data_IF_528625460729
#
_entry.id   IF_528625460729
#
_cell.length_a   1.000
_cell.length_b   1.000
_cell.length_c   1.000
_cell.angle_alpha   90.00
_cell.angle_beta   90.00
_cell.angle_gamma   90.00
#
_symmetry.space_group_name_H-M   'P 1'
#
loop_
_entity.id
_entity.type
_entity.pdbx_description
1 polymer ?
#
# COMPACT_ATOMS: atom_id res chain seq x y z
N UNK A 1 0.73 -23.44 -1.64
CA UNK A 1 1.99 -23.13 -0.74
C UNK A 1 1.99 -22.78 0.21
N UNK A 2 2.63 -23.68 1.35
CA UNK A 2 2.40 -23.40 2.40
C UNK A 2 3.12 -22.45 3.20
N UNK A 3 2.84 -22.16 4.11
CA UNK A 3 3.45 -21.49 5.10
C UNK A 3 4.91 -21.04 5.48
N UNK A 4 5.37 -21.99 5.32
CA UNK A 4 6.84 -21.80 5.25
C UNK A 4 7.59 -21.59 3.85
N UNK A 5 6.86 -21.51 2.94
CA UNK A 5 6.92 -21.16 1.55
C UNK A 5 6.46 -19.89 1.53
N UNK A 6 5.55 -19.30 1.99
CA UNK A 6 5.36 -18.01 1.72
C UNK A 6 6.28 -16.63 2.78
N UNK A 7 6.82 -17.57 4.22
CA UNK A 7 7.76 -16.66 5.05
C UNK A 7 8.59 -16.64 4.35
N UNK A 8 9.51 -18.00 3.29
CA UNK A 8 10.29 -18.41 2.91
C UNK A 8 10.75 -17.09 1.49
N UNK A 9 9.81 -16.83 1.14
CA UNK A 9 9.62 -16.08 -0.18
C UNK A 9 9.58 -14.19 0.37
N UNK A 10 8.74 -13.92 1.74
CA UNK A 10 9.10 -12.65 2.46
C UNK A 10 10.19 -12.41 2.93
N UNK A 11 11.82 -13.48 2.99
CA UNK A 11 12.74 -13.17 3.93
C UNK A 11 13.38 -11.92 2.37
N UNK A 12 13.08 -12.15 1.40
CA UNK A 12 13.69 -12.19 0.06
C UNK A 12 12.98 -10.49 -0.45
N UNK A 13 11.77 -10.10 -0.15
CA UNK A 13 10.90 -9.14 -0.34
C UNK A 13 11.52 -8.18 -0.31
N UNK A 14 11.63 -7.12 -0.95
CA UNK A 14 12.15 -5.88 -0.98
C UNK A 14 11.01 -4.57 -0.82
N UNK A 15 9.57 -5.06 -1.54
CA UNK A 15 8.82 -4.52 -1.46
C UNK A 15 7.85 -5.06 -0.36
N UNK A 16 6.97 -3.92 0.47
CA UNK A 16 6.02 -4.52 1.49
C UNK A 16 4.94 -4.07 1.26
N UNK A 17 4.01 -4.60 0.96
CA UNK A 17 2.19 -3.87 0.56
C UNK A 17 1.51 -3.78 2.40
N UNK A 18 1.12 -2.71 2.73
CA UNK A 18 0.57 -3.01 4.25
C UNK A 18 -0.73 -1.89 3.82
N UNK A 19 -2.18 -2.37 4.53
CA UNK A 19 -2.76 -1.72 4.48
C UNK A 19 -4.07 -2.25 6.04
N UNK A 20 -4.84 -1.02 6.95
CA UNK A 20 -4.76 -1.34 7.94
C UNK A 20 -6.84 -2.03 8.09
N UNK A 21 -6.58 -3.23 7.63
CA UNK A 21 -7.99 -3.86 7.73
C UNK A 21 -8.24 -4.62 9.11
N UNK A 22 -7.06 -4.59 9.48
CA UNK A 22 -7.58 -4.71 11.17
C UNK A 22 -6.53 -3.52 11.98
N UNK A 23 -7.45 -2.73 12.94
CA UNK A 23 -6.70 -1.46 13.77
C UNK A 23 -5.87 -2.69 15.22
N UNK A 24 -5.20 -3.30 15.02
CA UNK A 24 -3.95 -3.74 15.46
C UNK A 24 -2.85 -2.62 15.63
N UNK A 25 -3.08 -1.52 15.57
CA UNK A 25 -1.85 -0.53 15.75
C UNK A 25 -2.07 -0.61 17.15
N UNK A 26 -0.56 -1.84 17.73
CA UNK A 26 -0.24 -1.18 18.64
C UNK A 26 1.17 -1.32 18.04
N UNK A 27 1.58 0.00 18.15
CA UNK A 27 2.80 0.59 18.43
C UNK A 27 3.73 -0.37 17.62
N UNK A 28 4.19 -0.63 16.79
CA UNK A 28 5.05 -1.33 15.95
C UNK A 28 5.41 -3.02 16.28
N UNK A 29 4.34 -3.15 16.74
CA UNK A 29 4.56 -5.05 17.39
C UNK A 29 3.76 -5.88 16.49
N UNK A 30 3.45 -5.79 15.72
CA UNK A 30 3.04 -6.45 14.47
C UNK A 30 4.12 -6.88 13.59
N UNK A 31 4.85 -5.47 13.19
CA UNK A 31 5.75 -4.85 11.99
C UNK A 31 7.40 -6.25 12.74
N UNK A 32 7.68 -5.33 13.71
CA UNK A 32 8.51 -5.94 14.89
C UNK A 32 8.78 -7.27 14.96
N UNK A 33 7.63 -7.89 15.43
CA UNK A 33 7.69 -9.35 15.74
C UNK A 33 7.78 -10.29 14.61
N UNK A 34 7.18 -9.94 13.69
CA UNK A 34 7.11 -10.45 11.68
C UNK A 34 9.09 -10.19 11.91
N UNK A 35 9.33 -9.58 11.91
CA UNK A 35 10.52 -8.68 11.48
C UNK A 35 11.84 -10.02 12.87
N UNK A 36 11.36 -10.29 13.82
CA UNK A 36 11.94 -10.86 14.40
C UNK A 36 11.88 -12.31 14.40
N UNK A 37 10.17 -13.07 13.98
CA UNK A 37 10.50 -14.03 13.59
C UNK A 37 11.11 -14.99 12.42
N UNK A 38 11.16 -13.90 10.76
CA UNK A 38 11.81 -14.26 9.66
C UNK A 38 13.51 -14.45 10.42
N UNK A 39 13.75 -13.69 11.02
CA UNK A 39 15.15 -13.74 11.57
C UNK A 39 15.66 -14.97 12.63
N UNK A 40 14.71 -14.98 13.11
CA UNK A 40 14.44 -16.16 14.01
C UNK A 40 14.73 -17.68 13.50
N UNK A 41 13.71 -17.65 12.06
CA UNK A 41 13.29 -19.04 11.44
C UNK A 41 14.08 -19.37 10.59
N UNK A 42 14.60 -18.20 10.08
CA UNK A 42 15.85 -18.16 8.41
C UNK A 42 17.13 -17.81 8.88
N UNK A 43 17.27 -17.70 9.69
CA UNK A 43 18.75 -16.46 9.93
C UNK A 43 19.38 -15.66 9.37
N UNK A 44 17.73 -15.07 8.69
CA UNK A 44 18.21 -13.83 7.72
C UNK A 44 17.52 -12.65 8.19
N UNK A 45 18.64 -11.31 7.96
CA UNK A 45 17.39 -9.57 8.32
C UNK A 45 17.07 -9.43 7.20
N UNK A 46 15.41 -9.21 7.99
CA UNK A 46 14.16 -8.73 6.90
C UNK A 46 14.51 -7.23 6.91
N UNK A 47 14.88 -6.88 5.50
CA UNK A 47 15.37 -5.37 4.80
C UNK A 47 14.64 -5.11 3.95
N UNK A 48 13.16 -4.73 3.92
CA UNK A 48 12.12 -4.18 3.12
C UNK A 48 13.06 -2.64 2.27
N UNK A 49 13.17 -2.72 1.09
CA UNK A 49 13.32 -1.00 0.68
C UNK A 49 11.97 0.13 0.46
N UNK A 50 11.19 -0.69 0.44
CA UNK A 50 9.94 0.10 -0.07
C UNK A 50 8.48 -0.20 0.42
N UNK A 51 7.90 0.09 1.40
CA UNK A 51 6.61 0.41 2.16
C UNK A 51 4.76 0.96 0.74
N UNK A 52 4.24 0.09 0.79
CA UNK A 52 3.27 0.90 -0.54
C UNK A 52 2.20 0.38 0.49
N UNK A 53 1.27 1.63 1.02
CA UNK A 53 0.39 2.19 1.82
C UNK A 53 -1.12 3.23 1.61
N UNK A 54 -1.91 3.11 2.27
CA UNK A 54 -2.97 4.34 2.00
C UNK A 54 -2.49 5.59 2.61
N UNK A 55 -1.48 5.68 2.98
CA UNK A 55 -1.65 7.07 3.97
C UNK A 55 -2.00 7.08 5.65
N UNK A 56 -1.90 5.50 5.91
CA UNK A 56 -2.49 5.66 7.11
C UNK A 56 -0.74 5.89 7.68
N UNK A 57 -1.19 6.90 8.36
CA UNK A 57 0.70 7.45 9.37
C UNK A 57 0.91 6.73 10.39
N UNK A 58 0.19 5.93 11.07
CA UNK A 58 0.44 4.63 12.31
C UNK A 58 1.29 3.30 11.72
N UNK A 59 0.77 2.76 10.36
CA UNK A 59 1.56 2.03 9.19
C UNK A 59 3.28 2.77 9.17
N UNK A 60 3.05 3.68 8.72
CA UNK A 60 4.04 4.33 8.23
C UNK A 60 5.33 4.49 9.45
N UNK A 61 4.92 5.07 10.40
CA UNK A 61 5.43 5.30 11.46
C UNK A 61 6.23 4.11 12.22
N UNK A 62 5.55 3.62 12.32
CA UNK A 62 5.83 1.58 12.31
C UNK A 62 6.40 1.17 11.67
N UNK A 63 6.52 1.57 10.57
CA UNK A 63 7.41 0.85 9.72
C UNK A 63 8.94 1.87 9.84
N UNK A 64 8.87 2.90 9.79
CA UNK A 64 10.40 3.72 9.51
C UNK A 64 10.49 3.34 11.10
N UNK A 65 10.27 3.05 12.60
CA UNK A 65 10.48 2.85 13.48
C UNK A 65 11.46 1.16 13.48
N UNK A 66 10.57 0.76 12.83
CA UNK A 66 11.27 -1.07 12.61
C UNK A 66 12.39 -1.27 12.06
N UNK A 67 12.42 -0.36 10.67
CA UNK A 67 13.07 -0.86 9.58
C UNK A 67 14.09 0.73 9.53
N UNK A 68 13.71 1.87 9.68
CA UNK A 68 14.75 3.19 9.60
C UNK A 68 14.25 3.99 8.38
N UNK A 69 14.85 5.15 8.07
CA UNK A 69 14.30 6.41 7.84
C UNK A 69 14.95 5.97 6.08
N UNK A 70 15.68 4.98 5.83
CA UNK A 70 16.27 4.77 4.30
C UNK A 70 14.86 4.13 3.41
N UNK A 71 14.03 3.62 4.41
CA UNK A 71 12.65 3.10 3.58
C UNK A 71 12.25 4.07 2.81
N UNK A 72 11.74 4.04 1.40
CA UNK A 72 10.88 4.89 0.97
C UNK A 72 9.46 4.37 1.01
N UNK A 73 8.43 5.14 1.81
CA UNK A 73 7.22 5.22 2.06
C UNK A 73 6.20 5.45 0.66
N UNK A 74 5.86 4.62 0.04
CA UNK A 74 5.39 4.57 -1.27
C UNK A 74 3.39 5.31 -0.55
N UNK A 75 2.92 6.00 -1.36
CA UNK A 75 1.41 6.26 -1.42
C UNK A 75 0.87 5.70 -2.10
N UNK A 76 -0.31 5.01 -2.07
CA UNK A 76 -1.01 4.25 -2.84
C UNK A 76 -1.88 4.85 -4.16
N UNK A 77 -1.65 4.70 -5.59
CA UNK A 77 -1.63 5.52 -6.46
C UNK A 77 -3.30 5.28 -6.32
N UNK A 78 -4.00 4.15 -6.56
CA UNK A 78 -5.66 3.97 -6.24
C UNK A 78 -6.22 5.20 -5.20
N UNK A 79 -5.44 5.08 -3.79
CA UNK A 79 -6.26 5.73 -2.79
C UNK A 79 -5.64 7.23 -2.72
N UNK A 80 -4.30 7.39 -3.70
CA UNK A 80 -4.18 8.88 -3.80
C UNK A 80 -5.24 9.37 -4.75
N UNK A 81 -5.27 8.54 -5.91
CA UNK A 81 -6.61 9.28 -7.11
C UNK A 81 -7.53 9.56 -6.68
N UNK A 82 -8.55 8.37 -5.50
CA UNK A 82 -9.65 8.86 -5.00
C UNK A 82 -9.56 10.21 -4.24
N UNK A 83 -9.06 9.99 -3.31
CA UNK A 83 -8.61 11.37 -2.65
C UNK A 83 -8.64 13.21 -3.24
N UNK A 84 -8.13 12.82 -4.53
CA UNK A 84 -7.63 14.02 -5.19
C UNK A 84 -8.83 14.46 -6.37
N UNK A 85 -10.14 13.48 -6.43
CA UNK A 85 -11.08 13.10 -7.44
C UNK A 85 -12.19 13.41 -6.14
N UNK A 86 -12.00 13.31 -4.79
CA UNK A 86 -13.32 13.91 -4.45
C UNK A 86 -12.86 15.49 -3.83
N UNK A 87 -11.80 15.52 -4.31
CA UNK A 87 -11.25 17.10 -3.95
C UNK A 87 -12.11 17.93 -4.99
N UNK A 88 -11.45 17.30 -6.46
CA UNK A 88 -12.14 18.11 -7.90
C UNK A 88 -13.37 17.83 -8.08
N UNK A 89 -14.27 16.99 -7.10
CA UNK A 89 -15.93 17.10 -7.47
C UNK A 89 -16.05 18.23 -6.80
N UNK A 90 -16.07 19.21 -6.27
CA UNK A 90 -16.27 20.06 -5.73
C UNK A 90 -16.17 21.74 -6.43
N UNK A 91 -15.53 21.37 -7.82
CA UNK A 91 -15.11 22.28 -8.96
C UNK A 91 -16.28 22.23 -9.48
N UNK A 92 -17.19 23.37 -10.12
CA UNK A 92 -18.23 23.06 -10.74
C UNK A 92 -18.17 22.87 -11.81
N UNK A 93 -16.82 23.56 -12.56
CA UNK A 93 -16.87 23.19 -14.07
C UNK A 93 -15.85 21.93 -14.34
N UNK A 94 -16.77 21.25 -15.22
CA UNK A 94 -16.57 19.50 -15.29
C UNK A 94 -15.20 20.19 -16.58
N UNK A 95 -15.35 20.39 -17.80
CA UNK A 95 -14.12 20.52 -18.64
C UNK A 95 -12.86 20.82 -17.62
N UNK A 96 -12.99 21.72 -16.78
CA UNK A 96 -11.76 21.97 -15.54
C UNK A 96 -11.28 20.37 -14.88
N UNK A 97 -12.39 19.99 -14.48
CA UNK A 97 -12.17 18.86 -13.38
C UNK A 97 -11.28 17.87 -14.40
N UNK A 98 -12.07 17.45 -15.75
CA UNK A 98 -11.46 16.80 -16.84
C UNK A 98 -10.14 17.04 -16.91
N UNK A 99 -9.84 17.95 -17.04
CA UNK A 99 -8.25 18.98 -17.14
C UNK A 99 -7.31 18.16 -16.26
N UNK A 100 -7.96 19.26 -14.87
CA UNK A 100 -7.16 18.43 -13.48
C UNK A 100 -6.74 17.22 -13.55
N UNK A 101 -8.03 15.78 -13.65
CA UNK A 101 -7.36 14.60 -13.43
C UNK A 101 -6.93 14.36 -14.91
N UNK A 102 -6.43 14.55 -15.89
CA UNK A 102 -5.90 14.10 -16.73
C UNK A 102 -4.44 14.61 -16.63
N UNK A 103 -4.25 15.77 -16.21
CA UNK A 103 -3.06 16.41 -15.89
C UNK A 103 -1.92 15.50 -14.22
N UNK A 104 -3.05 15.17 -13.62
CA UNK A 104 -2.74 14.55 -12.55
C UNK A 104 -2.46 13.05 -13.01
N UNK A 105 -3.22 12.29 -13.73
CA UNK A 105 -2.75 11.45 -14.19
C UNK A 105 -1.28 11.41 -15.00
N UNK A 106 -0.74 12.34 -15.36
CA UNK A 106 0.34 12.92 -16.36
C UNK A 106 1.07 12.48 -14.99
N UNK A 107 1.19 13.59 -14.22
CA UNK A 107 1.93 13.58 -13.29
C UNK A 107 2.28 12.08 -12.61
N UNK A 108 1.51 11.53 -12.36
CA UNK A 108 1.57 10.39 -11.83
C UNK A 108 2.38 9.39 -12.94
N UNK A 109 2.41 9.38 -14.16
CA UNK A 109 3.28 8.57 -14.99
C UNK A 109 4.99 9.12 -14.83
N UNK A 110 5.16 10.04 -14.64
CA UNK A 110 6.53 10.82 -14.40
C UNK A 110 7.63 9.38 -13.64
N UNK A 111 8.33 9.07 -14.00
CA UNK A 111 9.52 8.30 -13.24
C UNK A 111 11.10 8.78 -12.78
N UNK A 112 11.11 10.13 -13.51
CA UNK A 112 12.02 10.81 -12.39
C UNK A 112 11.77 11.91 -11.35
N UNK A 113 12.50 12.09 -10.33
CA UNK A 113 12.06 13.08 -9.51
C UNK A 113 12.01 14.43 -9.70
N UNK A 114 13.61 14.39 -10.26
CA UNK A 114 13.32 16.55 -10.99
C UNK A 114 12.38 16.66 -11.73
N UNK A 115 11.81 15.97 -12.83
CA UNK A 115 10.43 15.73 -13.66
C UNK A 115 9.39 16.21 -13.05
N UNK A 116 9.57 15.07 -11.87
CA UNK A 116 7.95 15.44 -11.24
C UNK A 116 7.55 16.72 -10.57
N UNK A 117 9.05 17.57 -9.91
CA UNK A 117 8.90 18.35 -9.16
C UNK A 117 8.72 19.81 -10.48
N UNK A 118 9.36 20.13 -11.33
CA UNK A 118 8.94 20.97 -12.29
C UNK A 118 7.50 20.55 -12.83
N UNK A 119 7.35 19.71 -13.25
CA UNK A 119 5.92 19.50 -13.23
C UNK A 119 4.92 19.50 -12.69
N UNK A 120 5.04 19.19 -11.28
CA UNK A 120 4.50 19.92 -9.77
C UNK A 120 4.11 21.28 -9.75
N UNK A 121 5.31 21.89 -10.27
CA UNK A 121 5.31 23.78 -10.36
C UNK A 121 4.09 23.91 -10.89
N UNK A 122 4.51 23.65 -12.38
CA UNK A 122 4.03 24.02 -13.63
C UNK A 122 2.67 23.86 -13.37
N UNK A 123 2.24 22.60 -12.98
CA UNK A 123 1.06 22.46 -12.41
C UNK A 123 -0.08 22.91 -11.34
N UNK A 124 0.38 23.14 -10.80
CA UNK A 124 0.34 24.47 -9.58
C UNK A 124 0.11 25.62 -9.96
N UNK A 125 1.09 26.19 -11.18
CA UNK A 125 1.38 27.11 -11.35
C UNK A 125 -0.14 27.34 -12.60
N UNK A 126 -0.82 26.57 -13.37
CA UNK A 126 -2.04 26.34 -14.11
C UNK A 126 -2.86 26.36 -13.66
N UNK A 127 -3.27 26.10 -12.11
CA UNK A 127 -4.53 25.82 -11.50
C UNK A 127 -4.44 26.96 -10.47
N UNK A 128 -3.88 27.60 -10.46
CA UNK A 128 -3.64 28.71 -9.30
C UNK A 128 -4.57 29.14 -9.23
N UNK A 129 -5.65 29.57 -10.00
CA UNK A 129 -6.86 30.72 -9.77
C UNK A 129 -8.38 29.69 -9.03
N UNK A 130 -7.61 28.82 -8.79
CA UNK A 130 -8.29 27.43 -7.89
C UNK A 130 -7.82 26.82 -6.26
N UNK A 131 -8.14 28.48 -6.13
CA UNK A 131 -7.18 28.50 -4.53
C UNK A 131 -7.17 27.36 -3.76
N UNK A 132 -8.62 26.73 -3.03
CA UNK A 132 -8.92 25.38 -2.51
C UNK A 132 -8.36 24.33 -3.07
N UNK A 133 -8.53 24.03 -4.18
CA UNK A 133 -8.04 22.55 -4.75
C UNK A 133 -6.19 23.08 -5.02
N UNK A 134 -5.29 23.96 -5.11
CA UNK A 134 -4.20 24.18 -5.06
C UNK A 134 -3.72 24.28 -3.90
N UNK A 135 -4.51 24.52 -2.80
CA UNK A 135 -3.90 24.60 -1.49
C UNK A 135 -3.82 23.16 -1.11
N UNK A 136 -5.32 22.50 -0.81
CA UNK A 136 -5.21 21.39 -0.95
C UNK A 136 -4.08 19.92 -1.36
N UNK A 137 -4.17 20.64 -3.04
CA UNK A 137 -3.02 19.44 -3.76
C UNK A 137 -1.34 20.08 -3.20
N UNK A 138 -0.90 21.08 -2.92
CA UNK A 138 0.17 21.19 -1.99
C UNK A 138 0.34 20.75 -0.90
N UNK A 139 -0.34 21.00 -0.43
CA UNK A 139 -0.23 20.68 1.24
C UNK A 139 -0.42 18.63 1.57
N UNK A 140 -1.63 18.56 0.44
CA UNK A 140 -1.55 16.75 0.67
C UNK A 140 -1.11 15.74 -0.22
N UNK A 141 -0.89 16.60 -1.45
CA UNK A 141 -0.16 15.52 -2.33
C UNK A 141 1.32 15.58 -2.67
N UNK A 142 1.57 16.56 -2.41
CA UNK A 142 3.05 17.28 -2.67
C UNK A 142 3.72 17.52 -1.61
N UNK A 143 3.21 17.98 -0.64
CA UNK A 143 4.18 17.66 1.05
C UNK A 143 4.33 16.74 1.84
N UNK A 144 2.83 16.29 2.13
CA UNK A 144 2.75 15.16 3.06
C UNK A 144 2.64 14.00 2.70
N UNK A 145 2.14 13.57 1.30
CA UNK A 145 2.07 12.17 0.90
C UNK A 145 2.27 12.58 -0.61
N UNK A 146 3.92 12.87 -0.77
CA UNK A 146 4.36 12.93 -2.15
C UNK A 146 4.62 11.79 -3.03
N UNK A 147 4.80 10.81 -2.44
CA UNK A 147 5.04 9.72 -3.06
C UNK A 147 4.45 8.65 -3.75
N UNK A 148 3.38 9.28 -4.83
CA UNK A 148 2.35 8.17 -5.53
C UNK A 148 2.49 8.75 -6.96
N UNK A 149 3.55 8.97 -7.28
CA UNK A 149 3.93 8.88 -9.07
C UNK A 149 4.96 7.74 -8.89
N UNK A 150 5.30 7.41 -9.84
CA UNK A 150 5.92 6.15 -10.57
C UNK A 150 7.41 5.78 -9.97
N UNK A 151 7.91 7.01 -10.23
CA UNK A 151 9.31 7.11 -9.98
C UNK A 151 9.46 7.54 -8.52
N UNK A 152 8.65 7.34 -7.62
CA UNK A 152 9.09 7.78 -6.64
C UNK A 152 10.21 6.57 -6.03
N UNK A 153 9.55 5.21 -6.28
CA UNK A 153 9.55 3.80 -6.19
C UNK A 153 9.88 2.80 -6.88
N UNK A 154 10.83 2.89 -7.87
CA UNK A 154 11.23 1.95 -8.52
C UNK A 154 11.21 0.96 -8.72
N UNK A 155 10.22 -0.52 -9.75
CA UNK A 155 10.31 -1.61 -9.64
C UNK A 155 9.27 -2.31 -8.36
N UNK A 156 8.84 -0.99 -7.77
CA UNK A 156 7.00 -1.68 -6.95
C UNK A 156 6.02 -1.13 -7.43
N UNK A 157 5.11 -2.32 -6.94
CA UNK A 157 3.87 -1.22 -7.42
C UNK A 157 3.16 -0.51 -7.29
N UNK A 158 2.21 0.65 -7.96
CA UNK A 158 1.78 1.86 -7.77
C UNK A 158 0.45 1.63 -6.67
N UNK A 159 0.06 0.50 -6.82
CA UNK A 159 -1.63 -0.06 -5.81
C UNK A 159 -1.19 -0.76 -5.31
N UNK A 160 -1.55 -0.94 -4.27
CA UNK A 160 -2.04 -1.90 -2.97
C UNK A 160 -3.33 -3.12 -3.23
N UNK A 161 -3.61 -2.72 -4.89
CA UNK A 161 -5.06 -3.42 -4.95
C UNK A 161 -5.45 -5.19 -4.46
N UNK A 162 -4.17 -5.60 -4.73
CA UNK A 162 -4.05 -7.26 -4.17
C UNK A 162 -4.51 -7.44 -3.42
N UNK A 163 -3.44 -6.26 -2.23
CA UNK A 163 -4.21 -6.67 -0.76
C UNK A 163 -5.50 -6.24 -0.20
N UNK A 164 -6.01 -4.98 -1.08
CA UNK A 164 -7.35 -4.41 -1.05
C UNK A 164 -8.10 -5.68 -1.21
N UNK A 165 -8.28 -6.67 -2.64
CA UNK A 165 -9.12 -7.55 -2.52
C UNK A 165 -8.70 -9.20 -1.61
N UNK A 166 -7.56 -9.04 -1.59
CA UNK A 166 -7.01 -9.99 -0.40
C UNK A 166 -7.95 -9.53 1.14
N UNK A 167 -8.78 -8.24 1.30
CA UNK A 167 -8.69 -7.81 2.74
C UNK A 167 -9.91 -8.13 2.12
N UNK A 168 -10.99 -7.64 1.05
CA UNK A 168 -12.17 -8.09 0.92
C UNK A 168 -12.26 -9.67 1.20
N UNK A 169 -11.80 -10.03 0.90
CA UNK A 169 -11.97 -11.88 1.13
C UNK A 169 -11.98 -12.05 2.76
N UNK A 170 -11.12 -11.20 3.45
CA UNK A 170 -11.33 -11.97 4.46
C UNK A 170 -12.18 -11.13 5.00
N UNK A 171 -13.12 -9.87 4.88
CA UNK A 171 -14.45 -9.35 5.50
C UNK A 171 -15.47 -10.08 4.80
N UNK A 172 -15.43 -10.60 3.40
CA UNK A 172 -16.47 -11.29 3.32
C UNK A 172 -17.04 -12.39 3.54
N UNK A 173 -15.54 -13.51 3.68
CA UNK A 173 -15.71 -14.83 4.28
C UNK A 173 -15.40 -15.62 5.83
N UNK A 174 -14.67 -14.38 6.39
CA UNK A 174 -14.16 -15.32 7.74
C UNK A 174 -14.48 -13.98 8.70
N UNK A 175 -14.48 -12.89 8.60
CA UNK A 175 -15.33 -11.59 9.71
C UNK A 175 -16.18 -11.23 9.51
N UNK A 176 -16.69 -11.36 7.88
CA UNK A 176 -18.15 -10.49 8.16
C UNK A 176 -18.20 -9.27 8.20
N UNK A 177 -17.50 -8.20 8.27
CA UNK A 177 -17.05 -7.25 8.77
C UNK A 177 -17.61 -6.78 10.24
N UNK A 178 -17.73 -7.83 10.65
CA UNK A 178 -17.74 -7.52 11.99
C UNK A 178 -16.43 -7.21 13.05
N UNK A 179 -16.97 -6.72 14.40
CA UNK A 179 -15.63 -6.68 14.87
C UNK A 179 -15.84 -7.57 16.43
N UNK A 180 -14.25 -8.06 16.19
CA UNK A 180 -14.43 -9.44 17.48
C UNK A 180 -13.82 -9.48 18.34
N UNK A 181 -14.15 -10.04 19.61
CA UNK A 181 -13.26 -10.11 20.80
C UNK A 181 -12.14 -10.16 20.48
N UNK A 182 -10.93 -10.59 21.28
CA UNK A 182 -9.42 -10.32 21.08
C UNK A 182 -9.50 -12.35 21.01
N UNK A 183 -10.04 -12.82 21.84
CA UNK A 183 -10.58 -14.17 22.15
C UNK A 183 -11.31 -14.57 20.60
N UNK A 184 -12.23 -14.09 19.73
CA UNK A 184 -12.87 -14.72 18.79
C UNK A 184 -12.01 -14.34 17.89
N UNK A 185 -11.25 -13.07 17.80
CA UNK A 185 -10.37 -12.86 16.93
C UNK A 185 -9.40 -13.75 16.68
N UNK A 186 -8.67 -14.01 17.65
CA UNK A 186 -7.67 -15.36 17.94
C UNK A 186 -7.90 -16.90 17.29
N UNK A 187 -9.16 -17.01 17.74
CA UNK A 187 -9.80 -18.19 16.97
C UNK A 187 -10.17 -18.43 15.54
N UNK A 188 -10.64 -16.96 14.82
CA UNK A 188 -11.04 -17.03 13.57
C UNK A 188 -9.60 -16.77 12.86
N UNK A 189 -8.79 -15.84 13.14
CA UNK A 189 -6.69 -15.66 12.49
C UNK A 189 -6.54 -16.71 12.46
N UNK A 190 -6.13 -18.40 13.43
CA UNK A 190 -6.13 -19.28 13.44
C UNK A 190 -6.63 -20.01 12.55
N UNK A 191 -8.10 -20.20 12.53
CA UNK A 191 -9.17 -21.15 10.71
C UNK A 191 -8.61 -20.16 9.83
N UNK A 192 -8.71 -19.44 9.29
CA UNK A 192 -8.09 -18.47 8.32
C UNK A 192 -6.96 -18.97 8.04
N UNK A 193 -5.68 -18.70 9.19
CA UNK A 193 -4.12 -19.97 8.42
C UNK A 193 -4.69 -21.33 7.93
N UNK A 194 -5.10 -21.97 8.62
CA UNK A 194 -5.35 -23.47 8.38
C UNK A 194 -6.07 -23.39 7.25
N UNK A 195 -6.96 -22.60 7.16
CA UNK A 195 -7.87 -23.00 5.94
C UNK A 195 -7.15 -22.36 4.44
N UNK A 196 -6.20 -21.62 4.83
CA UNK A 196 -5.47 -20.87 3.33
C UNK A 196 -4.10 -22.21 3.42
N UNK A 197 -3.65 -21.90 4.49
CA UNK A 197 -2.74 -23.22 4.42
C UNK A 197 -2.88 -24.79 4.06
N UNK A 198 -3.84 -25.19 4.45
CA UNK A 198 -4.41 -26.65 3.13
C UNK A 198 -5.24 -26.63 2.17
N UNK A 199 -5.92 -25.38 2.09
CA UNK A 199 -6.58 -25.22 0.29
C UNK A 199 -5.47 -25.49 -0.77
N UNK A 200 -4.43 -25.12 -0.38
CA UNK A 200 -3.01 -25.23 -1.41
C UNK A 200 -2.73 -27.06 -1.71
N UNK A 201 -3.04 -27.70 -0.71
CA UNK A 201 -2.43 -29.23 -0.41
C UNK A 201 -3.66 -29.97 -1.08
N UNK A 202 -5.07 -29.75 -1.18
CA UNK A 202 -5.45 -30.21 -1.53
C UNK A 202 -6.25 -30.31 -3.23
N UNK A 203 -5.74 -29.54 -3.81
CA UNK A 203 -6.29 -28.56 -5.16
C UNK A 203 -5.02 -28.47 -6.12
N UNK A 204 -3.90 -29.68 -6.71
CA UNK A 204 -3.16 -29.20 -7.50
C UNK A 204 -2.86 -28.61 -8.85
N UNK A 205 -4.46 -28.36 -9.24
CA UNK A 205 -4.40 -27.51 -10.50
C UNK A 205 -4.13 -26.43 -10.64
N UNK A 206 -4.49 -25.83 -9.26
CA UNK A 206 -4.47 -24.24 -9.27
C UNK A 206 -2.90 -23.61 -9.41
N UNK A 207 -1.90 -24.50 -9.84
CA UNK A 207 -0.91 -24.50 -9.82
C UNK A 207 -0.05 -23.46 -11.03
N UNK A 208 -0.93 -22.83 -12.01
CA UNK A 208 -0.42 -21.88 -13.17
C UNK A 208 0.82 -21.08 -12.75
N UNK A 209 0.84 -20.15 -11.35
CA UNK A 209 1.85 -19.35 -11.45
C UNK A 209 3.42 -19.04 -10.56
N UNK A 210 3.75 -20.56 -11.24
CA UNK A 210 5.00 -20.89 -10.56
C UNK A 210 6.01 -21.47 -11.36
N UNK A 211 5.65 -21.99 -12.63
CA UNK A 211 7.00 -22.60 -13.52
C UNK A 211 7.33 -21.88 -14.61
N UNK A 212 7.13 -20.76 -14.64
CA UNK A 212 8.26 -20.07 -15.40
C UNK A 212 9.29 -19.12 -14.71
N UNK A 213 10.49 -19.29 -14.80
CA UNK A 213 11.43 -18.53 -14.28
C UNK A 213 11.76 -17.12 -15.23
N UNK A 214 12.07 -16.61 -14.66
CA UNK A 214 12.45 -14.68 -15.24
C UNK A 214 13.79 -15.23 -15.64
#
# INVERSE_FOLDING_TARGET
>A
MSTKYLIEISKDASVVHADATYKLIWQSFPVLGLKDKIQEIFESSWNPKVLVCDAAKSIQNAFLEVFGEHVVVRMCWAHAKRKIQERIERIKNKELRDNILNDVDSLHSITDANIFDAASEAFVQKYKDDIEFVTYFRAQCLVQNRNWFLGAAFNSPSTNNALESFNRVINDSNTLCERFPLSRFLVVAKEMVNQWSNKYISNPDDNYIATHPL
#
